data_IF_776959324234
#
_entry.id   IF_776959324234
#
_cell.length_a   1.000
_cell.length_b   1.000
_cell.length_c   1.000
_cell.angle_alpha   90.00
_cell.angle_beta   90.00
_cell.angle_gamma   90.00
#
_symmetry.space_group_name_H-M   'P 1'
#
loop_
_entity.id
_entity.type
_entity.pdbx_description
1 polymer ?
#
# COMPACT_ATOMS: atom_id res chain seq x y z
N UNK A 1 13.61 -10.74 8.34
CA UNK A 1 14.48 -10.36 7.41
C UNK A 1 14.55 -8.60 7.83
N UNK A 2 12.87 -7.61 7.95
CA UNK A 2 13.24 -6.61 8.34
C UNK A 2 14.09 -5.92 9.58
N UNK A 3 13.83 -6.82 10.72
CA UNK A 3 14.71 -6.64 12.00
C UNK A 3 16.30 -6.93 11.38
N UNK A 4 16.56 -7.96 11.25
CA UNK A 4 17.61 -8.57 11.17
C UNK A 4 18.45 -7.51 9.93
N UNK A 5 18.21 -6.64 9.42
CA UNK A 5 18.52 -5.93 8.39
C UNK A 5 18.03 -4.20 8.57
N UNK A 6 17.44 -4.17 9.53
CA UNK A 6 17.77 -3.09 10.73
C UNK A 6 16.62 -2.00 9.78
N UNK A 7 15.53 -2.18 9.25
CA UNK A 7 14.24 -1.80 8.75
C UNK A 7 13.55 -0.60 9.64
N UNK A 8 13.29 -0.13 9.98
CA UNK A 8 13.14 0.93 11.02
C UNK A 8 11.53 1.18 10.55
N UNK A 9 11.38 1.13 9.22
CA UNK A 9 9.85 1.64 8.60
C UNK A 9 10.22 2.04 7.63
N UNK A 10 8.80 2.52 6.55
CA UNK A 10 8.44 2.77 5.35
C UNK A 10 7.05 3.47 5.57
N UNK A 11 6.89 3.79 3.59
CA UNK A 11 5.55 4.07 3.26
C UNK A 11 5.21 2.04 3.12
N UNK A 12 3.92 1.70 3.41
CA UNK A 12 3.49 0.47 3.18
C UNK A 12 2.53 1.18 2.12
N UNK A 13 2.77 0.13 1.09
CA UNK A 13 2.18 0.70 -0.58
C UNK A 13 0.23 -0.12 -0.20
N UNK A 14 -0.82 0.38 -0.65
CA UNK A 14 -1.97 0.25 -0.95
C UNK A 14 -2.57 0.20 -2.45
N UNK A 15 -2.20 -0.61 -2.81
CA UNK A 15 -2.07 -0.71 -4.65
C UNK A 15 -3.01 -1.63 -5.17
N UNK A 16 -4.22 -1.05 -5.77
CA UNK A 16 -5.14 -1.69 -6.61
C UNK A 16 -4.76 -2.43 -7.88
N UNK A 17 -3.84 -3.97 -8.11
CA UNK A 17 -3.56 -4.39 -9.26
C UNK A 17 -4.69 -4.44 -10.67
N UNK A 18 -4.05 -4.54 -11.70
CA UNK A 18 -4.81 -4.65 -12.94
C UNK A 18 -5.71 -5.68 -13.00
N UNK A 19 -6.86 -5.92 -13.35
CA UNK A 19 -7.97 -6.97 -13.05
C UNK A 19 -7.09 -8.19 -14.13
N UNK A 20 -6.74 -7.95 -15.02
CA UNK A 20 -6.12 -8.77 -15.78
C UNK A 20 -4.82 -8.75 -15.28
N UNK A 21 -4.76 -10.52 -14.87
CA UNK A 21 -3.39 -10.85 -14.45
C UNK A 21 -2.22 -10.77 -15.65
N UNK A 22 -1.44 -9.58 -15.46
CA UNK A 22 -0.45 -9.23 -16.50
C UNK A 22 0.70 -10.77 -16.26
N UNK A 23 0.59 -11.61 -17.59
CA UNK A 23 1.11 -12.58 -17.26
C UNK A 23 2.49 -12.31 -16.88
N UNK A 24 2.93 -13.06 -15.56
CA UNK A 24 4.15 -12.45 -14.89
C UNK A 24 5.43 -13.10 -15.79
N UNK A 25 5.00 -13.25 -17.21
CA UNK A 25 6.10 -13.77 -18.07
C UNK A 25 6.54 -12.24 -19.12
N UNK A 26 5.70 -10.84 -19.14
CA UNK A 26 5.44 -9.82 -19.49
C UNK A 26 6.21 -8.99 -19.11
N UNK A 27 6.78 -8.50 -18.13
CA UNK A 27 7.59 -7.65 -17.48
C UNK A 27 8.95 -8.02 -18.75
N UNK A 28 9.04 -6.68 -19.32
CA UNK A 28 10.30 -6.26 -19.79
C UNK A 28 11.15 -6.31 -19.22
N UNK A 29 12.64 -7.00 -20.04
CA UNK A 29 13.93 -7.35 -18.90
C UNK A 29 14.38 -5.72 -18.81
N UNK A 30 14.04 -4.35 -19.95
CA UNK A 30 14.03 -3.43 -19.74
C UNK A 30 13.00 -2.42 -19.70
N UNK A 31 13.04 -1.38 -19.33
CA UNK A 31 11.87 -0.67 -19.49
C UNK A 31 11.59 -0.03 -20.81
N UNK A 32 11.02 0.34 -21.80
CA UNK A 32 10.71 1.13 -23.11
C UNK A 32 9.59 2.37 -22.73
N UNK A 33 10.20 2.94 -23.63
CA UNK A 33 9.14 4.33 -23.73
C UNK A 33 7.88 4.10 -24.21
N UNK A 34 7.76 2.71 -25.13
CA UNK A 34 6.52 2.61 -25.43
C UNK A 34 5.82 1.71 -24.93
N UNK A 35 5.69 1.13 -23.61
CA UNK A 35 4.83 0.52 -23.01
C UNK A 35 3.78 0.78 -22.85
N UNK A 36 2.47 0.27 -23.30
CA UNK A 36 1.46 0.80 -23.47
C UNK A 36 0.68 0.91 -21.32
N UNK A 37 -0.14 1.67 -21.20
CA UNK A 37 -0.56 2.15 -20.13
C UNK A 37 -1.71 0.91 -20.53
N UNK A 38 -1.75 0.32 -18.61
CA UNK A 38 -2.93 -0.51 -18.98
C UNK A 38 -4.35 0.18 -18.61
N UNK A 39 -5.77 -0.84 -18.87
CA UNK A 39 -7.00 0.14 -18.46
C UNK A 39 -7.37 -0.13 -17.30
N UNK A 40 -7.63 1.58 -17.26
CA UNK A 40 -8.23 2.01 -16.16
C UNK A 40 -8.71 0.23 -15.47
N UNK A 41 -8.63 0.37 -14.05
CA UNK A 41 -8.92 -0.62 -12.78
C UNK A 41 -10.65 0.27 -12.55
N UNK A 42 -11.69 -0.70 -12.75
CA UNK A 42 -12.75 -0.55 -12.02
C UNK A 42 -12.82 -0.03 -10.75
N UNK A 43 -13.47 0.96 -10.50
CA UNK A 43 -13.43 1.69 -8.96
C UNK A 43 -13.66 0.13 -8.04
N UNK A 44 -15.01 -0.63 -8.27
CA UNK A 44 -15.96 -1.80 -7.57
C UNK A 44 -14.39 -2.72 -7.08
N UNK A 45 -13.31 -2.87 -8.37
CA UNK A 45 -12.32 -3.85 -7.87
C UNK A 45 -11.61 -3.25 -7.03
N UNK A 46 -11.02 -1.93 -7.69
CA UNK A 46 -9.87 -1.22 -6.44
C UNK A 46 -10.28 -1.29 -5.36
N UNK A 47 -11.34 -0.57 -4.93
CA UNK A 47 -12.09 -0.07 -3.63
C UNK A 47 -11.95 -2.11 -2.33
N UNK A 48 -12.40 -3.04 -3.36
CA UNK A 48 -12.14 -4.67 -3.12
C UNK A 48 -10.63 -4.93 -2.47
N UNK A 49 -9.60 -4.22 -3.52
CA UNK A 49 -8.55 -4.49 -3.42
C UNK A 49 -7.60 -3.79 -2.09
N UNK A 50 -7.76 -2.61 -2.03
CA UNK A 50 -7.58 -1.50 -1.24
C UNK A 50 -7.94 -1.51 0.00
N UNK A 51 -9.26 -2.07 0.54
CA UNK A 51 -9.78 -2.73 1.82
C UNK A 51 -8.93 -4.02 2.04
N UNK A 52 -8.90 -5.12 1.21
CA UNK A 52 -7.98 -6.24 1.64
C UNK A 52 -6.69 -5.84 1.72
N UNK A 53 -5.93 -4.92 1.25
CA UNK A 53 -4.53 -4.50 1.85
C UNK A 53 -4.66 -4.12 3.16
N UNK A 54 -5.48 -2.56 3.25
CA UNK A 54 -5.20 -2.13 4.72
C UNK A 54 -6.08 -3.02 5.61
N UNK A 55 -6.62 -4.15 5.52
CA UNK A 55 -7.21 -5.30 6.11
C UNK A 55 -5.78 -6.14 6.81
N UNK A 56 -4.81 -6.23 5.60
CA UNK A 56 -3.99 -6.80 6.09
C UNK A 56 -3.00 -5.97 7.00
N UNK A 57 -2.54 -4.96 6.52
CA UNK A 57 -2.06 -3.79 7.38
C UNK A 57 -2.59 -4.03 8.81
N UNK A 58 -3.34 -3.46 9.11
CA UNK A 58 -4.06 -3.32 10.74
C UNK A 58 -3.92 -4.64 11.30
N UNK A 59 -3.81 -5.86 10.18
CA UNK A 59 -4.00 -7.38 10.93
C UNK A 59 -2.75 -7.34 11.31
N UNK A 60 -1.20 -6.93 11.00
CA UNK A 60 -0.69 -7.07 11.41
C UNK A 60 -0.10 -6.16 12.25
N UNK A 61 -0.43 -4.89 12.59
CA UNK A 61 -0.65 -4.14 13.90
C UNK A 61 -1.05 -4.91 14.78
N UNK A 62 -2.43 -5.52 14.82
CA UNK A 62 -3.07 -5.94 16.08
C UNK A 62 -2.27 -7.25 16.23
N UNK A 63 -0.92 -7.61 15.58
CA UNK A 63 -0.30 -8.88 15.98
C UNK A 63 1.31 -8.39 16.36
N UNK A 64 1.49 -6.81 16.87
CA UNK A 64 2.60 -6.60 16.96
C UNK A 64 3.81 -6.25 16.19
N UNK A 65 3.46 -6.72 14.66
CA UNK A 65 4.89 -6.77 14.18
C UNK A 65 5.19 -5.39 13.22
N UNK A 66 4.27 -4.40 13.47
CA UNK A 66 4.54 -2.98 13.22
C UNK A 66 3.47 -1.98 13.97
N UNK A 67 3.83 -0.61 13.67
CA UNK A 67 2.93 0.61 14.18
C UNK A 67 2.26 0.79 12.79
N UNK A 68 1.23 1.12 12.98
CA UNK A 68 0.59 2.36 11.76
C UNK A 68 0.64 3.70 12.70
N UNK A 69 1.55 4.58 11.93
CA UNK A 69 1.74 5.96 12.21
C UNK A 69 1.04 6.91 11.43
N UNK A 70 0.22 7.71 12.18
CA UNK A 70 -0.28 9.21 11.66
C UNK A 70 -0.16 10.35 11.78
N UNK A 71 1.03 10.03 12.29
CA UNK A 71 1.96 10.85 12.34
C UNK A 71 3.41 11.20 12.37
N UNK A 72 3.97 12.23 12.42
CA UNK A 72 5.75 12.13 12.54
C UNK A 72 6.02 11.76 13.99
N UNK A 73 5.33 12.15 14.68
CA UNK A 73 5.38 11.88 16.48
C UNK A 73 5.30 10.31 16.58
N UNK A 74 4.04 10.06 16.01
CA UNK A 74 3.93 7.97 15.94
C UNK A 74 5.26 7.56 15.35
N UNK A 75 5.99 7.89 14.31
CA UNK A 75 7.15 7.11 13.50
C UNK A 75 7.95 6.84 14.08
N UNK A 76 8.75 8.29 14.91
CA UNK A 76 9.46 8.71 15.94
C UNK A 76 9.27 7.66 17.34
N UNK A 77 8.49 7.85 17.38
CA UNK A 77 7.85 6.76 18.69
C UNK A 77 7.89 5.17 18.10
N UNK A 78 7.36 4.40 17.50
CA UNK A 78 7.23 3.36 17.07
C UNK A 78 9.12 2.58 16.43
N UNK A 79 10.27 4.05 16.04
CA UNK A 79 11.25 3.50 16.04
C UNK A 79 12.42 3.69 16.90
N UNK A 80 11.73 4.43 18.28
CA UNK A 80 12.20 4.41 19.43
C UNK A 80 12.13 3.38 20.12
N UNK A 81 10.81 2.53 19.67
CA UNK A 81 10.53 0.93 20.49
C UNK A 81 10.85 0.02 19.94
N UNK A 82 11.74 0.42 18.62
CA UNK A 82 12.12 -0.62 17.74
C UNK A 82 11.19 -1.60 17.44
N UNK A 83 10.36 -1.15 16.91
CA UNK A 83 8.99 -1.64 16.23
C UNK A 83 9.29 -0.95 14.36
N UNK A 84 8.86 -1.69 13.82
CA UNK A 84 8.62 -1.27 12.09
C UNK A 84 7.24 -0.18 11.82
N UNK A 85 7.94 0.66 12.21
CA UNK A 85 6.95 2.56 11.50
C UNK A 85 6.65 2.13 10.08
N UNK A 86 5.29 2.07 9.98
CA UNK A 86 4.50 1.63 8.96
C UNK A 86 3.43 3.05 8.48
N UNK A 87 3.69 3.88 7.74
CA UNK A 87 3.25 4.57 6.98
C UNK A 87 1.54 4.01 5.62
N UNK A 88 0.91 4.19 6.01
CA UNK A 88 -0.65 3.64 5.31
C UNK A 88 -0.26 4.71 3.79
N UNK A 89 -0.37 4.27 2.66
CA UNK A 89 0.03 4.76 1.83
C UNK A 89 -0.70 4.63 0.48
N UNK A 90 -1.94 5.33 0.14
CA UNK A 90 -2.55 4.63 -1.26
C UNK A 90 -1.74 5.13 -2.55
N UNK A 91 -1.37 4.17 -3.16
CA UNK A 91 -0.75 4.25 -4.44
C UNK A 91 -1.91 3.95 -5.79
N UNK A 92 -2.04 4.99 -6.53
CA UNK A 92 -2.91 5.16 -7.29
C UNK A 92 -4.81 4.67 -6.19
N UNK A 93 -5.36 6.34 -7.13
CA UNK A 93 -6.45 6.71 -6.39
C UNK A 93 -7.73 6.21 -6.82
N UNK A 94 -8.18 4.77 -7.56
CA UNK A 94 -8.91 4.66 -8.19
C UNK A 94 -10.29 3.95 -7.23
N UNK A 95 -9.93 3.49 -5.71
CA UNK A 95 -10.49 3.40 -4.77
C UNK A 95 -11.44 4.48 -4.49
N UNK A 96 -11.36 6.03 -4.31
CA UNK A 96 -11.81 7.09 -4.17
C UNK A 96 -12.81 7.55 -5.07
N UNK A 97 -13.96 7.31 -4.45
CA UNK A 97 -14.91 8.60 -5.24
C UNK A 97 -14.57 9.54 -5.51
N UNK A 98 -15.00 10.57 -6.74
CA UNK A 98 -15.49 11.68 -7.18
C UNK A 98 -15.77 13.03 -6.00
N UNK A 99 -16.92 11.92 -5.16
CA UNK A 99 -17.14 12.86 -4.01
C UNK A 99 -16.18 12.64 -2.79
N UNK A 100 -15.38 12.09 -3.10
CA UNK A 100 -14.11 11.83 -1.82
C UNK A 100 -15.08 11.20 -0.41
N UNK A 101 -15.90 10.83 -0.61
CA UNK A 101 -16.22 9.89 0.77
C UNK A 101 -15.46 8.95 1.45
N UNK A 102 -14.43 8.26 0.31
CA UNK A 102 -13.93 7.36 0.44
C UNK A 102 -12.26 7.71 0.93
N UNK A 103 -11.98 9.13 0.60
CA UNK A 103 -11.04 9.31 1.19
C UNK A 103 -10.95 10.20 2.75
N UNK A 104 -11.96 10.04 3.16
CA UNK A 104 -12.77 10.86 4.67
C UNK A 104 -12.79 9.08 5.38
N UNK A 105 -12.73 8.09 4.88
CA UNK A 105 -13.02 6.44 5.65
C UNK A 105 -11.60 6.36 6.06
N UNK A 106 -10.40 6.19 4.41
CA UNK A 106 -9.04 5.37 4.35
C UNK A 106 -8.26 6.34 5.70
#
# INVERSE_FOLDING_TARGET
RAKAGGFAGGMFAIFPPPVEKARRSAVPSAPSDSEPLPPEVPRADALNSTIAMASILFRLERAGALAVCRSAGDVRHAMAQGTVAAVFHIEGVEAIDPELTMLDVL
#
